data_IF_500338252231
#
_entry.id   IF_500338252231
#
_cell.length_a   1.000
_cell.length_b   1.000
_cell.length_c   1.000
_cell.angle_alpha   90.00
_cell.angle_beta   90.00
_cell.angle_gamma   90.00
#
_symmetry.space_group_name_H-M   'P 1'
#
loop_
_entity.id
_entity.type
_entity.pdbx_description
1 polymer ?
#
# COMPACT_ATOMS: atom_id res chain seq x y z
N UNK A 1 -19.35 14.21 -0.73
CA UNK A 1 -17.88 13.95 0.40
C UNK A 1 -19.03 12.38 0.60
N UNK A 2 -19.08 11.69 -0.54
CA UNK A 2 -19.27 10.25 -0.48
C UNK A 2 -18.66 9.45 -1.50
N UNK A 3 -17.91 9.13 -1.47
CA UNK A 3 -17.03 7.88 -2.34
C UNK A 3 -16.00 7.04 -2.14
N UNK A 4 -15.66 7.14 -0.81
CA UNK A 4 -14.42 6.02 -0.48
C UNK A 4 -15.46 5.09 0.41
N UNK A 5 -16.71 5.21 1.09
CA UNK A 5 -16.95 4.02 2.02
C UNK A 5 -17.84 3.13 0.90
N UNK A 6 -17.75 2.26 -0.11
CA UNK A 6 -18.52 1.59 -1.10
C UNK A 6 -17.20 0.40 -1.13
N UNK A 7 -16.07 0.32 -0.83
CA UNK A 7 -15.17 -0.99 -0.87
C UNK A 7 -15.20 -1.35 0.50
N UNK A 8 -15.88 -2.95 0.46
CA UNK A 8 -15.08 -3.31 1.12
C UNK A 8 -14.28 -4.32 0.83
N UNK A 9 -13.51 -3.55 0.63
CA UNK A 9 -11.62 -3.83 0.58
C UNK A 9 -11.81 -3.80 1.98
N UNK A 10 -10.65 -5.52 2.32
CA UNK A 10 -10.63 -5.58 3.70
C UNK A 10 -9.48 -4.96 4.74
N UNK A 11 -10.35 -4.00 5.00
CA UNK A 11 -9.43 -3.38 6.24
C UNK A 11 -8.54 -3.37 6.99
N UNK A 12 -8.87 -5.31 7.69
CA UNK A 12 -8.48 -6.01 8.53
C UNK A 12 -6.73 -6.34 7.73
N UNK A 13 -6.93 -6.56 6.80
CA UNK A 13 -5.61 -6.67 5.31
C UNK A 13 -4.61 -5.85 5.69
N UNK A 14 -5.56 -4.14 5.47
CA UNK A 14 -4.19 -3.18 4.91
C UNK A 14 -3.78 -2.66 6.38
N UNK A 15 -4.77 -3.02 7.73
CA UNK A 15 -4.14 -2.80 9.29
C UNK A 15 -3.11 -3.72 9.68
N UNK A 16 -3.35 -4.85 9.30
CA UNK A 16 -2.25 -6.13 9.64
C UNK A 16 -0.75 -5.31 8.73
N UNK A 17 -1.02 -5.27 7.17
CA UNK A 17 0.19 -5.01 6.81
C UNK A 17 0.76 -3.57 7.19
N UNK A 18 0.09 -2.42 7.64
CA UNK A 18 0.29 -1.28 7.96
C UNK A 18 1.02 -1.58 9.43
N UNK A 19 0.43 -2.46 10.03
CA UNK A 19 1.36 -3.01 11.97
C UNK A 19 2.40 -3.45 11.50
N UNK A 20 2.79 -4.08 10.55
CA UNK A 20 3.97 -4.86 10.49
C UNK A 20 4.73 -3.98 9.61
N UNK A 21 4.49 -2.91 9.00
CA UNK A 21 5.24 -1.63 8.03
C UNK A 21 5.88 -0.84 9.73
N UNK A 22 4.77 -0.59 10.61
CA UNK A 22 5.09 0.38 11.89
C UNK A 22 5.97 -0.58 12.58
N UNK A 23 6.47 -1.71 12.72
CA UNK A 23 6.85 -2.57 13.45
C UNK A 23 8.16 -2.37 12.83
N UNK A 24 8.14 -2.44 11.72
CA UNK A 24 9.46 -2.37 11.08
C UNK A 24 9.93 -4.15 10.73
N UNK A 25 8.91 -4.77 10.72
CA UNK A 25 8.91 -5.98 10.89
C UNK A 25 8.77 -6.54 9.28
N UNK A 26 9.74 -7.77 8.69
CA UNK A 26 9.45 -8.22 7.21
C UNK A 26 7.87 -8.81 6.91
N UNK A 27 7.83 -8.15 5.66
CA UNK A 27 6.67 -8.10 5.11
C UNK A 27 6.48 -9.23 4.13
N UNK A 28 5.27 -10.12 4.42
CA UNK A 28 5.35 -11.46 3.67
C UNK A 28 5.73 -11.75 2.51
N UNK A 29 6.46 -12.61 1.95
CA UNK A 29 6.83 -12.74 0.39
C UNK A 29 5.46 -12.57 -0.20
N UNK A 30 4.45 -12.78 -0.08
CA UNK A 30 2.91 -12.35 -0.73
C UNK A 30 2.67 -10.80 -0.93
N UNK A 31 3.20 -9.81 -0.05
CA UNK A 31 3.43 -8.37 -0.09
C UNK A 31 4.38 -7.65 -1.07
N UNK A 32 4.95 -8.63 -2.15
CA UNK A 32 6.12 -8.09 -3.03
C UNK A 32 6.50 -6.70 -2.50
N UNK A 33 6.99 -6.49 -1.45
CA UNK A 33 7.41 -5.03 -1.18
C UNK A 33 8.36 -4.34 -2.36
N UNK A 34 8.15 -3.52 -3.37
CA UNK A 34 9.52 -2.93 -3.77
C UNK A 34 9.41 -1.39 -4.13
N UNK A 35 11.04 -0.86 -4.08
CA UNK A 35 10.88 0.46 -4.26
C UNK A 35 10.42 0.73 -5.98
N UNK A 36 9.75 1.79 -5.61
CA UNK A 36 9.33 2.17 -7.26
C UNK A 36 10.13 3.57 -7.95
N UNK A 37 10.43 3.50 -8.90
CA UNK A 37 11.08 3.85 -9.80
C UNK A 37 10.50 5.26 -10.59
N UNK A 38 11.28 6.60 -10.82
CA UNK A 38 11.09 7.22 -11.68
C UNK A 38 10.46 8.38 -10.86
N UNK A 39 9.32 9.03 -11.04
CA UNK A 39 8.57 9.78 -10.12
C UNK A 39 8.55 9.19 -8.82
N UNK A 40 7.95 8.49 -8.83
CA UNK A 40 7.92 7.37 -7.41
C UNK A 40 9.18 7.06 -6.56
N UNK A 41 10.46 7.33 -7.12
CA UNK A 41 11.20 7.01 -6.59
C UNK A 41 11.38 7.72 -5.02
N UNK A 42 11.88 7.21 -4.25
CA UNK A 42 11.56 6.77 -2.57
C UNK A 42 10.37 6.23 -2.18
N UNK A 43 9.08 5.98 -2.63
CA UNK A 43 8.30 5.44 -2.78
C UNK A 43 8.61 4.41 -2.80
N UNK A 44 7.80 3.27 -1.99
CA UNK A 44 7.58 1.93 -2.26
C UNK A 44 6.11 1.02 -2.48
N UNK A 45 6.02 0.25 -2.98
CA UNK A 45 4.86 -0.12 -3.26
C UNK A 45 4.69 -1.81 -2.24
N UNK A 46 3.43 -2.19 -1.40
CA UNK A 46 3.07 -3.29 -1.56
C UNK A 46 1.76 -3.90 -1.56
N UNK A 47 1.82 -5.09 -2.39
CA UNK A 47 0.72 -5.69 -2.47
C UNK A 47 0.15 -6.16 -0.91
N UNK A 48 -1.66 -5.92 -0.82
CA UNK A 48 -2.36 -6.46 -0.10
C UNK A 48 -2.77 -7.78 -0.49
N UNK A 49 -3.31 -7.55 -1.89
CA UNK A 49 -4.02 -8.53 -2.86
C UNK A 49 -3.56 -8.56 -4.16
N UNK A 50 -3.46 -9.83 -4.90
CA UNK A 50 -3.56 -9.84 -6.18
C UNK A 50 -3.38 -8.78 -7.00
N UNK A 51 -4.80 -7.96 -6.62
CA UNK A 51 -5.34 -6.91 -7.47
C UNK A 51 -5.55 -5.62 -6.12
N UNK A 52 -4.57 -5.54 -5.31
CA UNK A 52 -4.52 -4.83 -4.65
C UNK A 52 -3.34 -4.16 -3.82
N UNK A 53 -2.70 -3.16 -4.30
CA UNK A 53 -1.42 -2.43 -3.97
C UNK A 53 -1.85 -1.21 -3.34
N UNK A 54 -0.69 -1.21 -1.88
CA UNK A 54 -0.54 0.20 -1.19
C UNK A 54 0.81 0.91 -1.85
N UNK A 55 0.77 1.97 -2.02
CA UNK A 55 2.20 3.04 -2.44
C UNK A 55 2.11 3.92 -1.19
N UNK A 56 3.43 3.85 -0.09
CA UNK A 56 3.73 4.97 0.84
C UNK A 56 4.73 4.69 0.62
N UNK A 57 5.56 5.22 1.72
CA UNK A 57 7.06 6.21 1.92
C UNK A 57 7.54 6.47 3.24
N UNK A 58 8.39 5.73 3.77
CA UNK A 58 8.80 5.77 5.27
C UNK A 58 9.53 7.09 5.33
N UNK A 59 9.13 7.74 5.79
CA UNK A 59 9.94 9.65 6.23
C UNK A 59 10.37 9.50 7.63
N UNK A 60 11.97 8.85 7.82
CA UNK A 60 12.07 8.83 9.25
C UNK A 60 11.46 7.71 10.10
N UNK A 61 10.33 8.21 11.19
CA UNK A 61 9.44 7.62 11.80
C UNK A 61 8.07 7.63 11.48
N UNK A 62 7.83 8.21 10.39
CA UNK A 62 6.43 8.30 9.89
C UNK A 62 6.18 7.77 8.37
N UNK A 63 4.92 7.01 8.55
CA UNK A 63 4.43 6.38 7.51
C UNK A 63 3.80 6.66 6.47
N UNK A 64 4.11 7.52 5.20
CA UNK A 64 3.20 8.35 4.61
C UNK A 64 2.48 7.44 3.64
N UNK A 65 1.16 7.18 3.23
CA UNK A 65 0.79 6.73 2.61
C UNK A 65 0.01 7.52 1.39
N UNK A 66 0.73 6.97 0.23
CA UNK A 66 0.67 8.23 -0.81
C UNK A 66 -1.12 7.19 -1.68
N UNK A 67 -0.83 6.32 -1.74
CA UNK A 67 -2.70 6.32 -2.50
C UNK A 67 -1.94 4.02 -1.99
N UNK A 68 -3.80 4.10 -2.19
CA UNK A 68 -4.10 2.32 -1.92
C UNK A 68 -5.21 2.13 -2.88
N UNK A 69 -5.02 1.02 -3.52
CA UNK A 69 -5.78 1.08 -4.43
C UNK A 69 -5.88 -0.35 -5.40
N UNK A 70 -6.59 -1.07 -6.64
CA UNK A 70 -6.21 -1.85 -7.33
C UNK A 70 -5.14 -1.56 -8.15
N UNK A 71 -4.98 -2.32 -8.95
CA UNK A 71 -4.17 -2.10 -10.32
C UNK A 71 -5.02 -1.37 -11.38
N UNK A 72 -6.03 -1.60 -11.39
CA UNK A 72 -7.19 -0.88 -12.42
C UNK A 72 -7.48 0.42 -11.80
N UNK A 73 -7.22 1.10 -10.76
CA UNK A 73 -7.61 1.98 -9.69
C UNK A 73 -6.69 3.44 -9.85
N UNK A 74 -5.13 2.15 -9.95
CA UNK A 74 -3.91 3.14 -9.84
C UNK A 74 -3.77 3.53 -11.37
N UNK A 75 -3.53 2.69 -12.09
CA UNK A 75 -2.90 2.25 -13.67
C UNK A 75 -3.98 3.06 -14.52
N UNK A 76 -5.17 2.54 -14.37
CA UNK A 76 -6.04 2.95 -15.34
C UNK A 76 -6.27 2.03 -16.54
N UNK A 77 -6.02 0.96 -16.65
CA UNK A 77 -6.21 -0.06 -17.28
C UNK A 77 -7.73 -0.62 -17.83
#
# INVERSE_FOLDING_TARGET
>A
MKRAEKRGKDLGKLRELLGLLLAGDELPASSKDHALKGDWKGYRDAHIEPDWLLIYRVAGDELQLARTGSHSDLFNE
#
